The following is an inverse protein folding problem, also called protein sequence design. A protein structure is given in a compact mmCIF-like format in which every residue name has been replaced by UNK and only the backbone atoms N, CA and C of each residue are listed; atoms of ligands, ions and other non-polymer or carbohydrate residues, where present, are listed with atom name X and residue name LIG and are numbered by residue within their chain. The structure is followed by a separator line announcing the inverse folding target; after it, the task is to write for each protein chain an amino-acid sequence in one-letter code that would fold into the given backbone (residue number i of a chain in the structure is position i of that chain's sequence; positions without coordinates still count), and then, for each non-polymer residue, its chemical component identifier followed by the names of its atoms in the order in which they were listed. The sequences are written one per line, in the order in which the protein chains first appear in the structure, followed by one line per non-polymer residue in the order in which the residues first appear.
data_IF_347036310934
#
_entry.id   IF_347036310934
#
_cell.length_a   1.000
_cell.length_b   1.000
_cell.length_c   1.000
_cell.angle_alpha   90.00
_cell.angle_beta   90.00
_cell.angle_gamma   90.00
#
_symmetry.space_group_name_H-M   'P 1'
#
loop_
_entity.id
_entity.type
_entity.pdbx_description
1 polymer ?
#
# COMPACT_ATOMS: atom_id res chain seq x y z
N UNK A 1 -23.40 40.51 20.15
CA UNK A 1 -23.96 40.66 18.59
C UNK A 1 -22.62 41.49 18.22
N UNK A 2 -21.67 41.31 18.04
CA UNK A 2 -21.32 40.08 16.31
C UNK A 2 -21.01 41.38 15.64
N UNK A 3 -19.58 41.23 14.98
CA UNK A 3 -18.58 40.05 14.32
C UNK A 3 -17.60 40.15 13.92
N UNK A 4 -16.21 40.29 14.30
CA UNK A 4 -15.12 40.37 13.42
C UNK A 4 -14.81 39.55 12.58
N UNK A 5 -14.68 39.79 11.35
CA UNK A 5 -14.30 39.16 9.75
C UNK A 5 -13.88 40.19 9.07
N UNK A 6 -13.12 39.92 8.41
CA UNK A 6 -12.01 39.59 8.09
C UNK A 6 -11.27 40.64 6.86
N UNK A 7 -10.63 39.91 6.08
CA UNK A 7 -9.62 40.44 5.07
C UNK A 7 -9.00 41.77 4.60
N UNK A 8 -7.82 41.18 4.46
CA UNK A 8 -7.12 42.63 3.75
C UNK A 8 -5.64 43.18 4.32
N UNK A 9 -4.56 42.05 4.85
CA UNK A 9 -3.29 42.52 4.97
C UNK A 9 -2.24 41.19 4.18
N UNK A 10 -2.94 41.27 2.95
CA UNK A 10 -1.63 40.35 2.09
C UNK A 10 -1.12 41.94 1.03
N UNK A 11 -0.30 42.29 1.54
CA UNK A 11 0.91 42.33 0.80
C UNK A 11 2.16 43.59 1.51
N UNK A 12 3.31 42.74 0.79
CA UNK A 12 4.54 43.20 0.31
C UNK A 12 5.16 42.86 2.22
N UNK A 13 6.26 42.08 2.26
CA UNK A 13 7.87 42.12 2.82
C UNK A 13 8.32 41.25 1.49
N UNK A 14 8.91 40.92 0.78
CA UNK A 14 11.26 40.92 0.30
C UNK A 14 11.26 39.69 0.87
N UNK A 15 12.90 39.16 0.01
CA UNK A 15 12.85 38.71 -1.09
C UNK A 15 14.08 37.80 -1.29
N UNK A 16 13.81 37.05 -2.03
CA UNK A 16 15.57 36.67 -2.71
C UNK A 16 16.36 35.42 -1.11
N UNK A 17 16.03 33.78 -2.15
CA UNK A 17 16.90 33.28 -1.94
C UNK A 17 17.05 32.13 -2.98
N UNK A 18 18.04 32.34 -4.09
CA UNK A 18 17.85 31.40 -5.27
C UNK A 18 18.41 30.04 -4.98
N UNK A 19 18.52 28.95 -5.97
CA UNK A 19 18.55 27.81 -6.27
C UNK A 19 19.07 26.65 -5.33
N UNK A 20 18.27 25.69 -5.24
CA UNK A 20 18.55 24.25 -5.62
C UNK A 20 17.32 23.84 -6.01
N UNK A 21 18.02 23.08 -7.26
CA UNK A 21 17.24 21.99 -8.19
C UNK A 21 17.07 21.11 -7.24
N UNK A 22 15.88 20.62 -7.06
CA UNK A 22 15.67 18.85 -6.73
C UNK A 22 16.07 18.11 -8.17
N UNK A 23 16.89 17.20 -7.90
CA UNK A 23 16.73 16.25 -8.73
C UNK A 23 17.07 14.92 -7.75
N UNK A 24 16.47 14.56 -6.47
CA UNK A 24 16.59 13.27 -6.20
C UNK A 24 15.54 11.91 -7.17
N UNK A 25 16.06 12.22 -8.02
CA UNK A 25 15.19 11.22 -8.87
C UNK A 25 16.17 9.88 -9.46
N UNK A 26 17.34 9.69 -9.13
CA UNK A 26 17.79 8.81 -9.08
C UNK A 26 17.81 7.26 -8.81
N UNK A 27 17.30 7.54 -7.73
CA UNK A 27 17.37 6.67 -6.93
C UNK A 27 15.98 5.36 -6.83
N UNK A 28 14.82 6.22 -7.19
CA UNK A 28 13.88 5.55 -7.33
C UNK A 28 13.19 5.04 -9.04
N UNK A 29 13.77 5.65 -9.73
CA UNK A 29 13.17 4.95 -11.26
C UNK A 29 13.78 3.39 -11.38
N UNK A 30 14.96 2.69 -10.86
CA UNK A 30 14.95 1.76 -10.86
C UNK A 30 14.48 0.58 -9.92
N UNK A 31 13.90 0.95 -8.67
CA UNK A 31 13.31 0.55 -7.46
C UNK A 31 11.83 0.25 -8.62
N UNK A 32 11.53 0.97 -8.80
CA UNK A 32 9.79 1.38 -9.54
C UNK A 32 10.27 0.09 -10.51
N UNK A 33 11.12 0.14 -11.65
CA UNK A 33 11.30 -0.52 -12.66
C UNK A 33 11.25 -1.76 -12.59
N UNK A 34 12.05 -1.91 -11.38
CA UNK A 34 12.16 -3.74 -10.72
C UNK A 34 10.85 -3.99 -10.44
N UNK A 35 10.38 -3.67 -9.53
CA UNK A 35 8.91 -3.74 -9.41
C UNK A 35 7.86 -3.88 -10.26
N UNK A 36 8.16 -3.48 -11.39
CA UNK A 36 7.29 -3.67 -12.63
C UNK A 36 7.28 -4.96 -13.16
N UNK A 37 8.57 -5.37 -12.87
CA UNK A 37 8.91 -6.59 -13.72
C UNK A 37 8.40 -7.91 -13.20
N UNK A 38 8.12 -7.59 -12.21
CA UNK A 38 7.22 -8.95 -11.35
C UNK A 38 5.89 -8.44 -10.97
N UNK A 39 5.43 -7.21 -11.61
CA UNK A 39 3.97 -7.15 -11.55
C UNK A 39 3.17 -7.70 -13.11
N UNK A 40 4.24 -7.44 -14.19
CA UNK A 40 4.08 -8.06 -15.68
C UNK A 40 3.59 -9.95 -15.61
N UNK A 41 4.23 -11.04 -14.77
CA UNK A 41 3.64 -11.97 -15.16
C UNK A 41 2.03 -12.03 -14.19
N UNK A 42 2.15 -11.73 -13.17
CA UNK A 42 0.74 -11.32 -12.21
C UNK A 42 -0.57 -11.13 -13.07
N UNK A 43 -0.37 -9.95 -13.67
CA UNK A 43 -0.85 -9.51 -14.69
C UNK A 43 -1.58 -9.92 -15.94
N UNK A 44 -0.30 -10.79 -16.44
CA UNK A 44 -0.39 -11.59 -17.68
C UNK A 44 -1.44 -12.93 -17.60
N UNK A 45 -0.98 -13.14 -16.05
CA UNK A 45 -1.85 -15.08 -15.85
C UNK A 45 -1.50 -14.50 -14.30
N UNK A 46 -3.06 -14.12 -13.82
CA UNK A 46 -3.29 -13.93 -12.17
C UNK A 46 -3.96 -15.13 -11.53
N UNK A 47 -3.74 -16.33 -12.37
CA UNK A 47 -3.86 -17.96 -11.90
C UNK A 47 -2.48 -18.46 -11.84
N UNK A 48 -1.32 -17.96 -11.84
CA UNK A 48 -0.06 -18.08 -11.54
C UNK A 48 0.14 -17.79 -10.26
N UNK A 49 0.44 -18.93 -9.29
CA UNK A 49 0.47 -18.88 -8.18
C UNK A 49 2.07 -18.72 -7.80
N UNK A 50 3.24 -19.23 -8.90
CA UNK A 50 4.36 -18.93 -8.51
C UNK A 50 4.94 -17.26 -8.73
N UNK A 51 4.43 -17.03 -9.71
CA UNK A 51 4.35 -15.50 -10.05
C UNK A 51 3.80 -14.63 -9.07
N UNK A 52 2.95 -14.67 -8.17
CA UNK A 52 2.82 -13.98 -6.94
C UNK A 52 3.47 -14.32 -5.71
N UNK A 53 3.85 -15.42 -5.53
CA UNK A 53 5.16 -15.83 -4.46
C UNK A 53 5.75 -14.54 -4.73
N UNK A 54 6.59 -14.35 -5.75
CA UNK A 54 7.59 -13.86 -6.55
C UNK A 54 7.88 -12.52 -6.42
N UNK A 55 6.58 -11.84 -6.71
CA UNK A 55 6.01 -10.93 -6.13
C UNK A 55 6.39 -10.22 -4.69
N UNK A 56 5.49 -11.57 -3.98
CA UNK A 56 5.60 -11.59 -2.51
C UNK A 56 6.86 -10.83 -1.80
N UNK A 57 7.71 -11.83 -2.41
CA UNK A 57 8.75 -12.00 -1.58
C UNK A 57 9.78 -10.82 -1.96
N UNK A 58 9.52 -10.13 -3.57
CA UNK A 58 10.12 -9.21 -3.71
C UNK A 58 9.69 -7.63 -2.16
N UNK A 59 8.51 -7.33 -2.69
CA UNK A 59 7.72 -6.33 -1.99
C UNK A 59 8.54 -6.04 0.02
N UNK A 60 8.00 -7.88 0.50
CA UNK A 60 9.01 -7.90 1.94
C UNK A 60 10.54 -7.52 1.79
N UNK A 61 10.98 -8.20 0.52
CA UNK A 61 12.61 -6.93 0.86
C UNK A 61 12.71 -5.73 1.08
N UNK A 62 11.68 -4.79 0.33
CA UNK A 62 11.73 -3.43 0.22
C UNK A 62 11.26 -3.20 1.37
N UNK A 63 11.06 -3.48 2.63
CA UNK A 63 10.23 -3.24 4.09
C UNK A 63 9.49 -2.16 4.41
N UNK A 64 8.83 -1.60 2.98
CA UNK A 64 7.84 -0.59 2.84
C UNK A 64 6.33 -1.48 2.51
N UNK A 65 5.57 -0.70 3.77
CA UNK A 65 4.32 -1.02 3.73
C UNK A 65 3.35 -0.90 2.49
N UNK A 66 3.87 0.32 1.76
CA UNK A 66 2.86 0.73 0.70
C UNK A 66 3.12 -0.35 -0.29
N UNK A 67 4.29 -0.59 -0.96
CA UNK A 67 4.31 -1.59 -1.91
C UNK A 67 3.99 -3.25 -1.21
N UNK A 68 3.90 -3.79 0.20
CA UNK A 68 3.60 -4.59 0.73
C UNK A 68 1.93 -4.79 0.84
N UNK A 69 1.45 -3.79 1.39
CA UNK A 69 -0.10 -3.55 1.18
C UNK A 69 -0.97 -4.03 -0.27
N UNK A 70 -0.27 -3.44 -1.10
CA UNK A 70 -0.88 -3.02 -2.48
C UNK A 70 -0.71 -4.72 -3.34
N UNK A 71 0.71 -5.38 -3.16
CA UNK A 71 0.88 -6.63 -3.37
C UNK A 71 -0.19 -7.72 -2.71
N UNK A 72 0.04 -7.61 -1.38
CA UNK A 72 -0.90 -8.81 -0.87
C UNK A 72 -2.37 -8.25 -0.99
N UNK A 73 -3.21 -7.02 -1.26
CA UNK A 73 -4.54 -6.88 -1.74
C UNK A 73 -4.95 -7.00 -2.96
N UNK A 74 -3.96 -7.04 -3.73
CA UNK A 74 -4.63 -7.97 -5.14
C UNK A 74 -4.11 -9.00 -4.99
N UNK A 75 -2.93 -9.91 -4.26
CA UNK A 75 -2.78 -11.63 -4.24
C UNK A 75 -4.21 -11.89 -3.81
N UNK A 76 -4.68 -11.48 -2.38
CA UNK A 76 -5.92 -11.89 -1.96
C UNK A 76 -7.19 -11.53 -2.64
N UNK A 77 -7.38 -11.31 -3.67
CA UNK A 77 -8.42 -10.94 -5.05
C UNK A 77 -8.57 -11.86 -5.56
N UNK A 78 -7.26 -13.01 -5.96
CA UNK A 78 -6.94 -13.54 -6.50
C UNK A 78 -7.05 -15.13 -5.68
N UNK A 79 -6.43 -15.19 -4.82
CA UNK A 79 -5.79 -16.33 -3.25
C UNK A 79 -6.62 -16.12 -1.66
N UNK A 80 -8.07 -15.88 -2.30
CA UNK A 80 -8.80 -15.53 -0.82
C UNK A 80 -8.62 -16.82 0.68
N UNK A 81 -8.45 -17.85 -0.07
CA UNK A 81 -8.42 -18.80 0.81
C UNK A 81 -6.93 -19.43 1.11
N UNK A 82 -5.83 -18.51 0.98
CA UNK A 82 -4.99 -18.67 1.35
C UNK A 82 -4.06 -18.11 2.68
N UNK A 83 -5.05 -19.00 3.67
CA UNK A 83 -4.89 -18.26 5.40
C UNK A 83 -3.31 -18.26 5.93
N UNK A 84 -2.24 -19.25 5.30
CA UNK A 84 -1.10 -18.40 5.49
C UNK A 84 -0.33 -17.40 4.95
N UNK A 85 -0.82 -16.85 4.09
CA UNK A 85 -0.33 -15.22 3.47
C UNK A 85 -1.23 -14.35 4.26
N UNK A 86 -2.76 -14.49 4.85
CA UNK A 86 -3.18 -13.92 5.29
C UNK A 86 -2.67 -13.62 6.55
N UNK A 87 -1.62 -14.56 7.81
CA UNK A 87 -1.24 -14.63 8.71
C UNK A 87 0.03 -13.89 8.93
N UNK A 88 0.85 -13.91 7.80
CA UNK A 88 2.02 -13.41 7.28
C UNK A 88 1.96 -11.70 7.09
N UNK A 89 0.74 -11.30 6.57
CA UNK A 89 0.65 -10.07 6.11
C UNK A 89 0.63 -9.33 7.48
N UNK A 90 -0.40 -10.01 8.28
CA UNK A 90 -0.87 -9.16 9.52
C UNK A 90 0.68 -8.91 10.42
N UNK A 91 1.53 -10.15 10.23
CA UNK A 91 2.68 -9.75 11.24
C UNK A 91 3.44 -8.82 10.41
N UNK A 92 3.52 -8.44 8.66
CA UNK A 92 4.33 -7.58 8.50
C UNK A 92 3.45 -6.32 8.27
N UNK A 93 2.47 -6.35 8.92
CA UNK A 93 1.82 -4.96 9.37
C UNK A 93 2.05 -4.33 10.78
N UNK A 94 2.03 -5.69 11.19
CA UNK A 94 2.76 -4.91 12.93
C UNK A 94 4.21 -4.51 12.66
N UNK A 95 5.04 -4.93 12.10
CA UNK A 95 6.11 -5.07 11.70
C UNK A 95 6.90 -3.59 10.76
N UNK A 96 5.93 -3.13 10.11
CA UNK A 96 6.11 -2.52 9.19
C UNK A 96 4.97 -0.87 9.21
N UNK A 97 4.31 -0.67 10.51
CA UNK A 97 3.19 0.32 10.11
C UNK A 97 3.19 0.46 11.54
N UNK A 98 2.04 1.62 11.96
CA UNK A 98 1.59 1.89 12.94
C UNK A 98 0.50 1.09 13.81
N UNK A 99 -0.46 1.27 15.04
CA UNK A 99 -1.60 0.64 15.21
C UNK A 99 -2.72 0.72 14.65
N UNK A 100 -2.41 2.11 14.20
CA UNK A 100 -4.46 2.32 13.16
C UNK A 100 -4.10 1.41 11.65
N UNK A 101 -2.99 1.50 11.40
CA UNK A 101 -2.62 0.98 10.09
C UNK A 101 -2.79 -1.03 10.42
N UNK A 102 -2.12 -1.67 11.45
CA UNK A 102 -2.59 -3.09 11.79
C UNK A 102 -3.96 -2.80 12.09
N UNK A 103 -4.48 -2.13 13.01
CA UNK A 103 -5.83 -2.12 13.34
C UNK A 103 -6.74 -2.44 12.07
N UNK A 104 -6.35 -1.73 10.85
CA UNK A 104 -7.23 -1.55 9.48
C UNK A 104 -6.98 -3.14 8.90
N UNK A 105 -5.95 -3.50 8.57
CA UNK A 105 -5.41 -4.76 8.43
C UNK A 105 -5.98 -6.11 9.09
N UNK A 106 -6.40 -6.12 10.34
CA UNK A 106 -6.83 -7.35 11.08
C UNK A 106 -8.43 -6.63 10.68
N UNK A 107 -9.21 -5.76 11.03
CA UNK A 107 -10.42 -5.76 10.35
C UNK A 107 -10.48 -6.16 9.13
N UNK A 108 -9.79 -5.56 8.05
CA UNK A 108 -10.15 -6.54 6.85
C UNK A 108 -10.39 -7.80 7.18
N UNK A 109 -9.17 -8.71 7.34
CA UNK A 109 -8.79 -9.84 7.41
C UNK A 109 -10.35 -9.92 7.92
N UNK A 110 -10.68 -9.73 9.10
CA UNK A 110 -12.14 -10.22 9.79
C UNK A 110 -12.83 -10.01 8.76
N UNK A 111 -13.19 -8.80 7.88
CA UNK A 111 -14.55 -8.89 7.13
C UNK A 111 -14.49 -9.76 5.82
N UNK A 112 -13.15 -10.02 5.48
CA UNK A 112 -13.02 -11.12 4.29
C UNK A 112 -13.50 -12.26 5.02
N UNK A 113 -12.80 -12.47 5.87
CA UNK A 113 -13.55 -13.91 6.82
C UNK A 113 -15.09 -14.03 6.73
N UNK A 114 -15.76 -13.15 7.57
CA UNK A 114 -17.04 -12.58 7.31
C UNK A 114 -17.67 -13.04 5.97
N UNK A 115 -17.28 -12.44 5.03
CA UNK A 115 -17.89 -12.02 3.39
C UNK A 115 -17.74 -13.28 2.98
N UNK A 116 -17.06 -13.93 2.78
CA UNK A 116 -16.85 -15.34 1.91
C UNK A 116 -17.37 -16.77 2.97
N UNK A 117 -17.29 -16.55 4.08
CA UNK A 117 -18.27 -17.38 4.89
C UNK A 117 -19.85 -17.17 4.57
N UNK A 118 -20.33 -16.01 4.54
CA UNK A 118 -21.48 -15.50 4.26
C UNK A 118 -21.81 -16.00 3.09
N UNK A 119 -20.70 -15.98 1.92
CA UNK A 119 -21.33 -15.73 0.88
C UNK A 119 -21.53 -17.56 0.68
N UNK A 120 -20.65 -18.34 1.30
CA UNK A 120 -20.64 -19.66 1.30
C UNK A 120 -22.11 -20.67 1.67
N UNK A 121 -22.26 -20.12 2.77
CA UNK A 121 -23.80 -20.22 3.43
C UNK A 121 -24.71 -20.08 3.17
N UNK A 122 -24.60 -19.16 1.58
CA UNK A 122 -26.02 -18.38 0.85
C UNK A 122 -25.68 -19.16 -0.16
N UNK A 123 -25.10 -20.45 -0.80
CA UNK A 123 -24.71 -21.06 -1.89
C UNK A 123 -25.47 -22.71 -1.76
#
# INVERSE_FOLDING_TARGET
MENQADMQVVTQQQQQQDEATNPTADGNATAEDELEAYWKPVRQNSSDFDSWTYLLQYVEKKEDFSYISGAYNEFFKHYPYCYGYWKKYAELAIKYTDSNQVLQVIIDIFLMCTFQLIKWISR
#
